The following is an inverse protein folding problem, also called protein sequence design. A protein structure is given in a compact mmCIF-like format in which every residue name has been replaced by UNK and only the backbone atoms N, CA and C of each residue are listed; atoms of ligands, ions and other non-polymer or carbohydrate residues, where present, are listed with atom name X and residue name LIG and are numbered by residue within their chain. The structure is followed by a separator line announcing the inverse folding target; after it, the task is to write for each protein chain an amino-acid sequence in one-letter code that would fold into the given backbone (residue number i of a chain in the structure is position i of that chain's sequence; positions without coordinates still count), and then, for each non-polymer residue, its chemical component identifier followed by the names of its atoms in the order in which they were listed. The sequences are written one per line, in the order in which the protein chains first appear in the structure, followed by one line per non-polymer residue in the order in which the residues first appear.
data_IF_289680164641
#
_entry.id   IF_289680164641
#
_cell.length_a   1.000
_cell.length_b   1.000
_cell.length_c   1.000
_cell.angle_alpha   90.00
_cell.angle_beta   90.00
_cell.angle_gamma   90.00
#
_symmetry.space_group_name_H-M   'P 1'
#
loop_
_entity.id
_entity.type
_entity.pdbx_description
1 polymer ?
#
# COMPACT_ATOMS: atom_id res chain seq x y z
N UNK A 1 -18.00 19.65 0.19
CA UNK A 1 -18.66 18.36 1.19
C UNK A 1 -17.44 17.40 0.53
N UNK A 2 -16.61 16.93 1.49
CA UNK A 2 -15.86 15.86 1.32
C UNK A 2 -16.74 14.44 1.22
N UNK A 3 -16.60 14.18 -0.31
CA UNK A 3 -17.67 13.12 -0.64
C UNK A 3 -16.54 11.31 -0.61
N UNK A 4 -15.51 11.53 -0.69
CA UNK A 4 -14.59 10.14 -0.23
C UNK A 4 -12.92 10.77 -0.23
N UNK A 5 -12.71 9.77 1.00
CA UNK A 5 -11.36 9.97 0.67
C UNK A 5 -10.12 8.75 -0.76
N UNK A 6 -9.50 9.63 -1.40
CA UNK A 6 -9.19 7.99 -2.67
C UNK A 6 -8.39 7.10 -2.25
N UNK A 7 -8.91 6.09 -2.88
CA UNK A 7 -7.23 5.36 -2.73
C UNK A 7 -6.80 5.29 -4.04
N UNK A 8 -5.29 5.23 -4.54
CA UNK A 8 -4.61 5.03 -5.54
C UNK A 8 -4.09 4.47 -5.33
N UNK A 9 -4.12 2.78 -5.97
CA UNK A 9 -3.71 1.52 -6.77
C UNK A 9 -2.44 1.80 -7.75
N UNK A 10 -1.15 1.18 -7.17
CA UNK A 10 -0.32 1.35 -7.89
C UNK A 10 1.16 -0.08 -7.60
N UNK A 11 1.00 -0.42 -8.97
CA UNK A 11 2.09 -1.32 -8.71
C UNK A 11 2.62 -2.23 -10.24
N UNK A 12 3.89 -2.82 -9.48
CA UNK A 12 3.92 -3.45 -11.10
C UNK A 12 3.67 -4.82 -11.67
N UNK A 13 3.82 -5.06 -12.68
CA UNK A 13 3.99 -6.83 -12.92
C UNK A 13 4.92 -7.51 -12.84
N UNK A 14 4.80 -8.84 -12.87
CA UNK A 14 6.02 -9.78 -12.60
C UNK A 14 7.66 -9.55 -13.61
N UNK A 15 7.07 -9.31 -15.03
CA UNK A 15 8.09 -8.83 -15.88
C UNK A 15 8.41 -7.77 -15.59
N UNK A 16 8.30 -6.33 -15.04
CA UNK A 16 8.52 -5.18 -14.82
C UNK A 16 9.33 -5.85 -14.07
N UNK A 17 8.89 -6.22 -12.68
CA UNK A 17 9.53 -6.46 -11.62
C UNK A 17 11.30 -6.93 -11.63
N UNK A 18 10.87 -8.58 -12.31
CA UNK A 18 11.69 -9.01 -13.09
C UNK A 18 12.92 -7.84 -13.92
N UNK A 19 13.05 -7.41 -14.65
CA UNK A 19 13.23 -6.45 -15.44
C UNK A 19 14.12 -5.15 -14.22
N UNK A 20 14.21 -4.95 -12.90
CA UNK A 20 14.18 -4.27 -12.20
C UNK A 20 13.88 -2.77 -12.38
N UNK A 21 12.14 -2.81 -12.92
CA UNK A 21 11.49 -1.64 -13.51
C UNK A 21 10.23 -0.94 -12.23
N UNK A 22 10.24 -1.84 -11.17
CA UNK A 22 9.47 -1.45 -10.26
C UNK A 22 9.30 0.19 -9.56
N UNK A 23 10.67 0.67 -10.02
CA UNK A 23 10.29 2.28 -9.31
C UNK A 23 10.13 3.01 -10.43
N UNK A 24 10.28 2.76 -11.27
CA UNK A 24 9.80 3.82 -12.99
C UNK A 24 8.68 3.38 -13.14
N UNK A 25 8.31 2.22 -12.90
CA UNK A 25 6.46 1.97 -13.07
C UNK A 25 6.09 3.00 -11.74
N UNK A 26 6.21 2.38 -10.98
CA UNK A 26 5.53 2.89 -9.89
C UNK A 26 5.36 4.73 -9.78
N UNK A 27 6.77 5.11 -10.34
CA UNK A 27 7.07 6.81 -10.69
C UNK A 27 6.46 7.09 -12.05
N UNK A 28 6.07 6.49 -12.71
CA UNK A 28 4.94 7.23 -13.79
C UNK A 28 3.77 6.41 -13.54
N UNK A 29 3.15 5.57 -12.68
CA UNK A 29 1.64 5.59 -12.46
C UNK A 29 1.57 7.29 -11.34
N UNK A 30 2.72 7.23 -10.24
CA UNK A 30 2.32 8.72 -9.62
C UNK A 30 2.21 9.64 -9.90
N UNK A 31 2.49 9.73 -11.58
CA UNK A 31 2.67 11.18 -12.32
C UNK A 31 1.15 11.66 -12.34
N UNK A 32 -0.34 11.19 -12.31
CA UNK A 32 -1.12 11.92 -12.15
C UNK A 32 -1.55 12.73 -10.67
N UNK A 33 -0.47 12.59 -9.95
CA UNK A 33 -0.72 13.34 -8.53
C UNK A 33 -0.13 14.89 -8.79
N UNK A 34 0.68 14.65 -9.74
CA UNK A 34 1.57 15.82 -10.08
C UNK A 34 0.56 17.06 -10.29
N UNK A 35 1.18 18.28 -9.50
CA UNK A 35 0.23 19.50 -9.31
C UNK A 35 -0.94 19.59 -9.16
N UNK A 36 -1.66 18.63 -8.23
CA UNK A 36 -2.41 18.59 -7.45
C UNK A 36 -2.05 18.94 -6.82
N UNK A 37 -3.33 19.42 -5.74
CA UNK A 37 -3.25 20.23 -4.49
C UNK A 37 -4.23 19.45 -3.76
N UNK A 38 -3.51 18.55 -2.68
CA UNK A 38 -4.67 17.59 -1.80
C UNK A 38 -4.98 18.47 -0.61
N UNK A 39 -5.81 19.03 -0.44
CA UNK A 39 -6.45 19.56 0.92
C UNK A 39 -6.22 18.58 2.01
N UNK A 40 -6.53 17.30 1.87
CA UNK A 40 -6.72 16.12 2.57
C UNK A 40 -5.79 14.75 2.77
N UNK A 41 -5.71 14.27 3.27
CA UNK A 41 -4.91 13.28 3.41
C UNK A 41 -4.83 12.08 1.94
N UNK A 42 -4.07 11.74 1.43
CA UNK A 42 -4.17 10.82 0.30
C UNK A 42 -4.14 9.58 0.83
N UNK A 43 -3.86 8.67 -0.02
CA UNK A 43 -4.22 7.17 0.56
C UNK A 43 -3.72 6.64 -0.94
N UNK A 44 -2.32 6.03 -0.99
CA UNK A 44 -1.81 5.37 -1.41
C UNK A 44 -2.06 3.55 -1.47
N UNK A 45 -2.19 2.62 -2.04
CA UNK A 45 -2.15 1.00 -2.40
C UNK A 45 -1.00 0.62 -3.17
N UNK A 46 -0.19 -0.16 -2.13
CA UNK A 46 0.87 -0.41 -3.60
C UNK A 46 0.41 -2.36 -3.28
N UNK A 47 -0.15 -2.43 -4.73
CA UNK A 47 -0.72 -3.69 -5.09
C UNK A 47 0.35 -4.12 -6.09
N UNK A 48 1.56 -4.82 -6.00
CA UNK A 48 2.27 -5.84 -7.15
C UNK A 48 1.46 -6.92 -7.83
N UNK A 49 1.43 -6.19 -8.94
CA UNK A 49 -0.25 -7.38 -9.61
C UNK A 49 0.34 -8.55 -9.33
N UNK A 50 1.92 -8.87 -9.70
CA UNK A 50 1.78 -10.86 -9.23
C UNK A 50 1.95 -11.40 -7.83
N UNK A 51 1.52 -10.55 -6.84
CA UNK A 51 1.18 -11.32 -5.47
C UNK A 51 0.09 -10.71 -5.25
N UNK A 52 -1.02 -10.35 -6.10
CA UNK A 52 -2.56 -10.08 -5.46
C UNK A 52 -3.09 -11.29 -5.63
N UNK A 53 -3.65 -11.83 -4.72
CA UNK A 53 -4.29 -13.24 -4.73
C UNK A 53 -3.61 -14.43 -4.74
N UNK A 54 -2.28 -14.63 -5.27
CA UNK A 54 -1.20 -15.29 -5.65
C UNK A 54 -1.06 -16.01 -4.29
N UNK A 55 -0.28 -15.42 -3.50
CA UNK A 55 0.00 -16.43 -2.35
C UNK A 55 1.71 -15.68 -2.09
N UNK A 56 1.92 -14.98 -3.07
CA UNK A 56 3.66 -14.75 -3.37
C UNK A 56 3.16 -13.49 -2.90
N UNK A 57 4.32 -12.92 -2.14
CA UNK A 57 4.95 -11.34 -1.51
C UNK A 57 5.78 -11.25 -1.48
N UNK A 58 6.59 -9.87 -2.11
CA UNK A 58 8.07 -9.54 -1.92
C UNK A 58 8.13 -9.75 -0.33
N UNK A 59 9.72 -9.97 0.17
CA UNK A 59 10.16 -9.57 1.07
C UNK A 59 9.81 -8.48 1.92
N UNK A 60 9.67 -8.55 3.17
CA UNK A 60 9.34 -7.36 4.27
C UNK A 60 10.33 -6.23 3.52
N UNK A 61 11.44 -6.11 3.90
CA UNK A 61 12.88 -5.65 2.95
C UNK A 61 12.25 -4.72 1.60
N UNK A 62 12.35 -5.15 0.81
CA UNK A 62 11.34 -4.85 -0.29
C UNK A 62 10.03 -4.26 -0.01
N UNK A 63 8.93 -4.66 0.08
CA UNK A 63 7.64 -4.03 1.00
C UNK A 63 8.40 -2.69 1.64
N UNK A 64 9.00 -2.61 2.48
CA UNK A 64 9.47 -1.28 3.15
C UNK A 64 9.96 -0.52 2.30
N UNK A 65 11.41 -0.89 1.68
CA UNK A 65 11.60 -0.29 1.17
C UNK A 65 10.91 1.03 -0.31
N UNK A 66 9.91 0.18 -0.89
CA UNK A 66 8.89 0.34 -2.09
C UNK A 66 8.06 1.52 -1.49
N UNK A 67 7.76 1.12 -0.21
CA UNK A 67 6.60 2.11 0.72
C UNK A 67 7.53 3.34 0.63
N UNK A 68 8.96 3.48 1.47
CA UNK A 68 9.47 4.80 1.16
C UNK A 68 9.64 5.24 0.24
N UNK A 69 9.60 4.70 -0.83
CA UNK A 69 9.72 5.45 -2.15
C UNK A 69 8.73 6.10 -2.79
N UNK A 70 7.24 5.33 -2.71
CA UNK A 70 6.17 6.25 -2.91
C UNK A 70 5.89 7.34 -1.87
N UNK A 71 6.51 7.17 -0.71
CA UNK A 71 6.38 8.66 0.04
C UNK A 71 6.95 9.43 -0.46
N UNK A 72 8.60 9.95 -0.25
CA UNK A 72 9.29 10.34 -1.05
C UNK A 72 8.71 11.11 -2.49
N UNK A 73 8.49 9.88 -3.52
CA UNK A 73 7.97 10.13 -4.60
C UNK A 73 6.44 11.85 -4.35
N UNK A 74 5.72 11.14 -3.84
CA UNK A 74 4.49 11.87 -3.44
C UNK A 74 4.71 13.26 -2.23
N UNK A 75 5.57 13.29 -2.01
CA UNK A 75 6.00 14.33 -0.88
C UNK A 75 6.73 15.23 -1.60
N UNK A 76 7.59 15.16 -2.60
CA UNK A 76 8.64 15.87 -3.53
C UNK A 76 7.55 16.33 -4.92
N UNK A 77 6.64 15.75 -5.06
CA UNK A 77 5.84 16.12 -6.31
C UNK A 77 4.14 17.19 -5.93
N UNK A 78 4.27 16.77 -4.53
CA UNK A 78 2.82 17.48 -4.16
C UNK A 78 3.18 19.32 -3.84
N UNK A 79 2.17 19.63 -4.24
CA UNK A 79 1.98 21.27 -4.10
C UNK A 79 2.52 21.47 -2.11
N UNK A 80 1.97 20.62 -1.87
CA UNK A 80 1.77 21.07 -0.25
C UNK A 80 2.75 19.85 0.50
N UNK A 81 4.09 19.38 -0.29
CA UNK A 81 4.59 18.91 0.76
C UNK A 81 4.14 17.24 1.30
N UNK A 82 2.98 17.00 0.81
CA UNK A 82 1.85 16.43 1.45
C UNK A 82 2.78 14.55 2.05
N UNK A 83 3.05 13.74 2.89
CA UNK A 83 3.44 12.44 3.34
C UNK A 83 1.82 12.15 2.99
N UNK A 84 1.87 10.88 1.95
CA UNK A 84 0.85 9.63 1.86
C UNK A 84 0.65 8.87 2.83
N UNK A 85 -0.17 8.15 3.19
CA UNK A 85 -0.43 7.00 4.03
C UNK A 85 -0.74 5.99 2.56
N UNK A 86 0.65 4.56 2.65
CA UNK A 86 0.66 4.12 1.93
C UNK A 86 0.57 2.82 2.41
N UNK A 87 -0.51 1.82 1.75
CA UNK A 87 -1.17 0.03 2.24
C UNK A 87 -0.32 -0.28 1.27
N UNK A 88 -0.17 -1.73 1.80
CA UNK A 88 0.42 -2.67 1.62
C UNK A 88 -1.00 -3.68 0.58
N UNK A 89 -1.27 -3.88 0.01
CA UNK A 89 -2.37 -4.28 -1.16
C UNK A 89 -1.91 -5.69 -1.74
N UNK A 90 -0.93 -6.47 -1.55
CA UNK A 90 -0.42 -7.59 -2.30
C UNK A 90 -1.65 -8.83 -1.55
N UNK A 91 -0.66 -9.84 -1.28
CA UNK A 91 -1.28 -11.12 -0.43
C UNK A 91 -1.46 -11.13 0.89
N UNK A 92 -2.12 -10.29 1.34
CA UNK A 92 -2.15 -10.42 2.83
C UNK A 92 -3.34 -11.24 4.01
N UNK A 93 -2.98 -12.43 4.87
CA UNK A 93 -3.35 -13.40 5.34
C UNK A 93 -2.83 -13.00 6.93
N UNK A 94 -3.87 -14.04 8.17
CA UNK A 94 -3.67 -13.96 9.41
C UNK A 94 -2.35 -14.29 9.44
N UNK A 95 -1.02 -14.91 8.71
CA UNK A 95 -0.21 -15.65 9.20
C UNK A 95 1.23 -14.84 9.25
N UNK A 96 0.90 -13.34 8.05
CA UNK A 96 1.83 -12.47 7.25
C UNK A 96 1.90 -11.38 7.71
N UNK A 97 0.74 -10.86 8.02
CA UNK A 97 0.06 -9.34 8.10
C UNK A 97 0.90 -8.85 9.44
N UNK A 98 1.18 -9.59 10.46
CA UNK A 98 2.21 -8.91 11.56
C UNK A 98 3.73 -8.38 10.99
N UNK A 99 3.86 -9.55 10.11
CA UNK A 99 5.59 -8.89 9.56
C UNK A 99 5.42 -7.80 8.71
N UNK A 100 4.68 -7.55 8.27
CA UNK A 100 4.77 -5.85 7.17
C UNK A 100 3.89 -5.48 8.23
N UNK A 101 2.96 -5.25 8.84
CA UNK A 101 2.60 -4.08 10.29
C UNK A 101 3.41 -3.69 10.66
N UNK A 102 4.70 -4.43 11.56
CA UNK A 102 6.18 -4.37 11.93
C UNK A 102 6.91 -3.08 10.79
N UNK A 103 6.99 -3.22 9.50
CA UNK A 103 7.46 -2.08 8.95
C UNK A 103 7.36 -0.85 8.88
N UNK A 104 8.30 -0.09 9.24
CA UNK A 104 8.34 1.52 9.40
C UNK A 104 7.57 1.80 8.35
N UNK A 105 7.93 2.05 7.06
CA UNK A 105 6.89 2.89 6.01
C UNK A 105 5.09 2.36 5.62
N UNK A 106 5.28 0.92 6.22
CA UNK A 106 3.74 0.39 5.84
C UNK A 106 2.71 1.01 6.53
N UNK A 107 2.14 1.64 6.37
CA UNK A 107 0.80 2.61 7.51
C UNK A 107 -0.05 1.63 7.41
N UNK A 108 -0.56 0.55 6.53
CA UNK A 108 -1.73 -0.43 6.83
C UNK A 108 -1.84 -1.56 5.88
N UNK A 109 -2.86 -1.84 5.60
CA UNK A 109 -2.94 -3.02 4.26
C UNK A 109 -4.40 -2.86 3.79
N UNK A 110 -4.79 -3.19 2.26
CA UNK A 110 -6.06 -3.62 1.79
C UNK A 110 -5.68 -4.77 1.33
N UNK A 111 -7.31 -5.05 2.15
CA UNK A 111 -6.97 -6.46 2.21
C UNK A 111 -8.61 -7.74 1.71
N UNK A 112 -8.03 -8.10 0.56
CA UNK A 112 -8.91 -8.89 -0.38
C UNK A 112 -9.69 -9.90 0.06
N UNK A 113 -9.47 -10.74 -0.47
CA UNK A 113 -9.98 -12.40 0.03
C UNK A 113 -9.73 -13.09 1.46
N UNK A 114 -8.75 -12.30 2.33
CA UNK A 114 -8.64 -12.99 3.38
C UNK A 114 -9.71 -12.21 4.34
N UNK A 115 -10.62 -10.99 3.86
CA UNK A 115 -11.91 -10.23 4.63
C UNK A 115 -13.33 -10.78 4.36
N UNK A 116 -12.92 -11.90 3.27
CA UNK A 116 -14.12 -12.61 3.08
C UNK A 116 -14.78 -13.50 4.28
N UNK A 117 -13.72 -13.67 4.83
CA UNK A 117 -14.01 -14.74 6.29
C UNK A 117 -13.33 -13.69 7.86
N UNK A 118 -14.99 -13.46 8.45
CA UNK A 118 -14.92 -12.34 9.46
C UNK A 118 -13.74 -13.04 10.55
N UNK A 119 -13.80 -14.39 10.82
CA UNK A 119 -12.47 -14.71 11.70
C UNK A 119 -11.22 -14.82 11.62
N UNK A 120 -11.04 -14.57 9.94
CA UNK A 120 -9.39 -14.36 9.48
C UNK A 120 -9.45 -12.77 9.57
N UNK A 121 -10.25 -11.99 9.13
CA UNK A 121 -10.08 -10.55 9.23
C UNK A 121 -10.27 -9.88 10.69
N UNK A 122 -10.63 -10.93 11.81
CA UNK A 122 -10.59 -10.37 12.87
C UNK A 122 -9.14 -10.84 13.31
N UNK A 123 -8.71 -11.73 13.18
CA UNK A 123 -7.06 -12.28 13.76
C UNK A 123 -6.21 -10.93 12.86
N UNK A 124 -6.50 -10.93 11.82
CA UNK A 124 -5.49 -9.37 11.09
C UNK A 124 -5.97 -8.12 11.44
N UNK A 125 -7.23 -7.60 12.01
CA UNK A 125 -7.47 -6.39 13.02
C UNK A 125 -6.31 -6.84 14.36
N UNK A 126 -6.35 -7.49 15.25
CA UNK A 126 -5.92 -8.28 16.07
C UNK A 126 -3.98 -7.62 16.17
N UNK A 127 -3.72 -8.38 14.80
CA UNK A 127 -2.20 -8.29 14.86
C UNK A 127 -1.90 -6.83 14.73
N UNK A 128 -3.08 -5.88 14.48
CA UNK A 128 -2.61 -4.31 14.17
C UNK A 128 -2.77 -3.33 15.70
N UNK A 129 -3.32 -4.08 16.70
CA UNK A 129 -3.39 -3.02 17.75
C UNK A 129 -1.59 -3.33 18.08
N UNK A 130 -1.47 -2.18 18.58
CA UNK A 130 -0.32 -0.82 19.45
C UNK A 130 0.10 -0.35 18.14
N UNK A 131 -0.50 -0.17 16.75
CA UNK A 131 0.33 0.64 15.59
C UNK A 131 -0.30 1.61 15.58
N UNK A 132 -0.22 3.00 15.19
CA UNK A 132 -1.51 4.05 14.77
C UNK A 132 -1.47 3.71 12.86
N UNK A 133 -1.70 2.65 13.01
CA UNK A 133 -1.93 2.32 10.88
C UNK A 133 -3.69 1.95 10.82
N UNK A 134 -3.59 2.39 9.54
CA UNK A 134 -4.73 2.23 8.58
C UNK A 134 -5.24 1.03 8.29
N UNK A 135 -6.22 0.13 8.25
CA UNK A 135 -6.87 -0.87 7.39
C UNK A 135 -8.20 -0.61 6.80
N UNK A 136 -7.63 -0.81 5.21
CA UNK A 136 -8.94 -1.01 4.54
C UNK A 136 -9.59 -2.20 4.00
N UNK A 137 -10.49 -2.31 3.71
CA UNK A 137 -11.36 -3.97 3.18
C UNK A 137 -11.45 -2.93 1.71
N UNK A 138 -10.80 -4.06 0.54
CA UNK A 138 -11.59 -4.24 -0.33
C UNK A 138 -13.01 -5.10 -0.55
N UNK A 139 -13.94 -4.52 -1.08
CA UNK A 139 -14.86 -5.45 -1.04
C UNK A 139 -14.86 -5.84 -2.45
#
# INVERSE_FOLDING_TARGET
IDVATPILCVGETSEENQNNLTEEVISNQLKVLEGLNFQNKIVIAYEPVWAIGTGMTPSKEEINEIHKFIKDVVQSSSINSLIPYVLYGGSVNEENCENFFKSEFVDGALIGGASLKGSSFAKIVKSFNGSYKWLYLLK
#
